data_IF_747817156201
#
_entry.id   IF_747817156201
#
_cell.length_a   1.000
_cell.length_b   1.000
_cell.length_c   1.000
_cell.angle_alpha   90.00
_cell.angle_beta   90.00
_cell.angle_gamma   90.00
#
_symmetry.space_group_name_H-M   'P 1'
#
loop_
_entity.id
_entity.type
_entity.pdbx_description
1 polymer ?
#
# COMPACT_ATOMS: atom_id res chain seq x y z
N UNK A 1 4.32 -6.88 0.02
CA UNK A 1 5.32 -5.76 -0.80
C UNK A 1 4.44 -4.70 -1.18
N UNK A 2 2.88 -5.33 -1.90
CA UNK A 2 1.72 -4.19 -2.05
C UNK A 2 0.77 -2.87 -1.28
N UNK A 3 0.97 -4.21 0.26
CA UNK A 3 -0.04 -3.57 1.20
C UNK A 3 1.61 -2.79 2.12
N UNK A 4 2.80 -2.31 1.75
CA UNK A 4 3.68 -1.55 2.48
C UNK A 4 2.85 -0.18 2.37
N UNK A 5 3.25 0.28 3.26
CA UNK A 5 3.11 2.57 3.73
C UNK A 5 3.67 2.87 2.74
N UNK A 6 4.76 1.88 2.15
CA UNK A 6 5.75 2.67 1.00
C UNK A 6 5.26 3.07 -0.42
N UNK A 7 4.69 3.90 -0.50
CA UNK A 7 4.63 4.43 -2.34
C UNK A 7 5.04 3.37 -3.30
N UNK A 8 6.39 2.98 -3.31
CA UNK A 8 7.22 2.61 -4.38
C UNK A 8 6.77 1.25 -4.09
N UNK A 9 6.80 0.11 -2.90
CA UNK A 9 6.24 -0.89 -2.44
C UNK A 9 4.82 -1.08 -2.80
N UNK A 10 3.79 -0.43 -2.28
CA UNK A 10 2.44 -0.33 -2.41
C UNK A 10 1.75 -0.34 -4.02
N UNK A 11 2.95 0.57 -4.71
CA UNK A 11 2.41 0.57 -6.27
C UNK A 11 3.45 -0.94 -6.89
N UNK A 12 3.06 -1.79 -6.20
CA UNK A 12 3.87 -2.80 -6.85
C UNK A 12 3.67 -4.42 -6.49
N UNK A 13 3.48 -5.38 -7.62
CA UNK A 13 2.52 -6.73 -7.05
C UNK A 13 1.31 -6.84 -7.19
N UNK A 14 0.96 -6.05 -8.21
CA UNK A 14 -0.62 -5.86 -8.65
C UNK A 14 -1.27 -7.21 -8.71
N UNK A 15 -0.40 -8.00 -9.65
CA UNK A 15 -1.14 -9.75 -9.96
C UNK A 15 -1.13 -10.13 -8.76
N UNK A 16 -2.23 -10.43 -8.25
CA UNK A 16 -2.47 -11.94 -7.11
C UNK A 16 -2.51 -13.14 -8.10
N UNK A 17 -3.73 -13.18 -9.27
CA UNK A 17 -3.84 -14.61 -10.02
C UNK A 17 -2.77 -14.64 -10.96
N UNK A 18 -2.29 -14.03 -11.52
CA UNK A 18 -1.39 -13.52 -13.50
C UNK A 18 -0.20 -12.26 -12.39
N UNK A 19 0.91 -13.13 -11.66
CA UNK A 19 1.87 -12.70 -11.00
C UNK A 19 3.11 -12.38 -12.20
N UNK A 20 2.56 -12.85 -13.42
CA UNK A 20 3.17 -12.55 -14.85
C UNK A 20 3.53 -10.95 -15.04
N UNK A 21 2.01 -10.36 -14.96
CA UNK A 21 1.73 -8.90 -15.37
C UNK A 21 3.07 -8.13 -14.77
N UNK A 22 2.92 -7.83 -13.48
CA UNK A 22 4.01 -7.51 -13.13
C UNK A 22 5.29 -6.95 -13.41
N UNK A 23 5.69 -8.79 -13.83
CA UNK A 23 6.66 -8.70 -14.89
C UNK A 23 6.70 -8.09 -16.20
N UNK A 24 6.13 -7.94 -17.07
CA UNK A 24 5.45 -7.53 -18.34
C UNK A 24 5.47 -6.65 -17.88
N UNK A 25 5.13 -5.87 -16.94
CA UNK A 25 4.83 -4.05 -17.07
C UNK A 25 6.09 -3.28 -16.42
N UNK A 26 6.98 -4.14 -15.56
CA UNK A 26 7.82 -3.68 -14.61
C UNK A 26 7.18 -3.17 -13.36
N UNK A 27 6.34 -3.61 -12.55
CA UNK A 27 5.91 -3.73 -11.55
C UNK A 27 5.95 -4.78 -10.76
N UNK A 28 6.82 -5.37 -10.89
CA UNK A 28 7.37 -6.70 -9.97
C UNK A 28 8.61 -5.88 -9.52
N UNK A 29 7.90 -6.25 -7.57
CA UNK A 29 9.15 -6.55 -6.38
C UNK A 29 9.04 -7.93 -5.71
N UNK A 30 10.17 -8.48 -5.46
CA UNK A 30 10.45 -9.17 -4.76
C UNK A 30 10.24 -9.02 -3.14
N UNK A 31 10.54 -8.50 -2.77
CA UNK A 31 10.59 -8.43 -1.20
C UNK A 31 10.62 -6.44 -0.85
N UNK A 32 9.87 -5.87 0.30
CA UNK A 32 10.10 -4.57 0.64
C UNK A 32 11.63 -4.36 1.23
N UNK A 33 11.62 -3.28 1.24
CA UNK A 33 13.02 -2.43 1.62
C UNK A 33 13.52 -2.83 3.10
N UNK A 34 12.36 -3.30 3.73
CA UNK A 34 12.61 -3.13 5.35
C UNK A 34 12.60 -5.09 5.54
N UNK A 35 12.30 -5.66 4.68
CA UNK A 35 12.24 -7.49 4.14
C UNK A 35 10.58 -7.09 4.98
N UNK A 36 9.92 -8.42 4.68
CA UNK A 36 8.67 -8.56 4.98
C UNK A 36 7.87 -8.91 6.49
N UNK A 37 8.81 -9.15 7.63
CA UNK A 37 8.93 -8.98 9.35
C UNK A 37 8.49 -7.35 9.38
N UNK A 38 9.28 -6.60 8.99
CA UNK A 38 9.79 -5.32 9.34
C UNK A 38 9.09 -4.49 8.55
N UNK A 39 8.01 -4.78 7.39
CA UNK A 39 7.18 -4.25 6.47
C UNK A 39 6.34 -3.48 7.35
N UNK A 40 5.99 -2.44 7.48
CA UNK A 40 4.75 -1.61 7.54
C UNK A 40 3.70 -1.56 6.89
N UNK A 41 2.35 -2.37 7.36
CA UNK A 41 0.99 -2.27 6.78
C UNK A 41 0.83 -1.23 6.55
N UNK A 42 -0.46 -1.44 5.60
CA UNK A 42 -1.63 -0.57 5.84
C UNK A 42 -1.10 1.40 5.28
N UNK A 43 -2.64 2.09 5.04
CA UNK A 43 -2.58 3.51 4.66
C UNK A 43 -2.06 4.16 5.85
N UNK A 44 -1.83 5.59 6.04
CA UNK A 44 -1.13 6.42 6.95
C UNK A 44 -2.11 6.59 8.03
N UNK A 45 -3.50 6.66 6.93
CA UNK A 45 -4.57 7.45 7.98
C UNK A 45 -5.35 6.38 8.60
N UNK A 46 -5.59 4.98 7.86
CA UNK A 46 -6.14 4.35 8.75
C UNK A 46 -5.36 3.14 9.51
N UNK A 47 -4.36 3.41 10.03
CA UNK A 47 -3.16 2.74 10.92
C UNK A 47 -2.90 2.41 12.31
N UNK A 48 -3.38 3.56 12.42
CA UNK A 48 -3.93 3.28 14.27
C UNK A 48 -4.66 2.22 14.56
N UNK A 49 -4.88 1.83 15.52
CA UNK A 49 -5.30 0.28 16.03
C UNK A 49 -7.04 0.52 16.36
N UNK A 50 -6.94 1.98 16.62
CA UNK A 50 -8.59 1.98 16.85
C UNK A 50 -9.29 2.44 15.64
N UNK A 51 -8.88 2.28 14.70
CA UNK A 51 -9.50 2.67 13.22
C UNK A 51 -9.34 1.18 12.66
N UNK A 52 -8.98 0.16 13.10
CA UNK A 52 -9.59 -1.32 12.71
C UNK A 52 -10.32 -1.76 13.85
N UNK A 53 -10.70 -1.44 14.56
CA UNK A 53 -12.51 -1.53 15.22
C UNK A 53 -13.54 -2.07 14.11
N UNK A 54 -14.59 -2.35 13.56
CA UNK A 54 -15.97 -2.70 13.10
C UNK A 54 -16.53 -1.67 12.44
N UNK A 55 -17.07 -0.61 13.83
CA UNK A 55 -17.29 0.45 13.50
C UNK A 55 -16.95 1.76 12.98
N UNK A 56 -15.66 1.64 13.14
CA UNK A 56 -14.91 2.90 12.14
C UNK A 56 -14.48 1.91 11.18
N UNK A 57 -14.27 0.77 10.63
CA UNK A 57 -13.84 0.77 9.03
C UNK A 57 -15.45 0.18 8.44
N UNK A 58 -16.54 0.64 8.96
CA UNK A 58 -17.84 1.16 8.28
C UNK A 58 -17.89 2.37 8.20
N UNK A 59 -17.12 3.11 8.54
CA UNK A 59 -17.07 4.83 8.58
C UNK A 59 -16.07 5.51 7.55
N UNK A 60 -14.83 4.19 7.31
CA UNK A 60 -13.60 4.62 6.89
C UNK A 60 -14.37 5.80 5.29
N UNK A 61 -15.27 4.88 4.38
CA UNK A 61 -15.11 5.44 3.19
C UNK A 61 -15.40 7.01 3.72
N UNK A 62 -16.77 7.20 5.01
CA UNK A 62 -17.31 8.20 4.39
C UNK A 62 -16.46 9.83 4.95
N UNK A 63 -15.05 9.43 5.66
CA UNK A 63 -14.58 10.31 6.27
C UNK A 63 -13.21 10.78 5.55
N UNK A 64 -13.64 12.20 5.17
CA UNK A 64 -12.84 12.99 4.61
C UNK A 64 -11.11 13.06 4.15
N UNK A 65 -10.71 12.47 5.39
CA UNK A 65 -9.28 12.45 5.84
C UNK A 65 -8.68 11.66 5.36
N UNK A 66 -9.35 10.83 4.17
CA UNK A 66 -8.46 10.21 2.86
C UNK A 66 -7.41 11.31 2.66
N UNK A 67 -6.34 11.15 3.49
CA UNK A 67 -4.90 11.66 2.62
C UNK A 67 -4.47 11.74 1.48
N UNK A 68 -3.76 12.58 0.85
CA UNK A 68 -3.49 12.03 -0.80
C UNK A 68 -2.79 10.43 -0.53
N UNK A 69 -3.43 9.79 -1.62
CA UNK A 69 -3.43 8.33 -1.48
C UNK A 69 -2.12 7.98 -2.23
N UNK A 70 -1.31 7.16 -1.82
CA UNK A 70 -0.11 6.70 -2.53
C UNK A 70 -0.03 6.78 -4.22
N UNK A 71 -0.90 6.58 -4.86
CA UNK A 71 -1.23 6.35 -6.72
C UNK A 71 -0.81 8.09 -6.70
N UNK A 72 -0.02 8.30 -7.37
CA UNK A 72 0.44 9.34 -8.34
C UNK A 72 1.26 10.19 -7.79
N UNK A 73 2.16 9.69 -6.20
CA UNK A 73 3.01 10.26 -5.64
C UNK A 73 4.56 9.28 -6.42
N UNK A 74 4.79 9.80 -7.32
CA UNK A 74 6.04 9.67 -8.00
C UNK A 74 7.11 10.25 -7.27
N UNK A 75 7.81 9.71 -6.27
CA UNK A 75 8.98 9.74 -5.68
C UNK A 75 10.29 10.38 -7.08
N UNK A 76 10.94 11.44 -6.92
CA UNK A 76 11.80 12.19 -8.38
C UNK A 76 13.06 10.87 -8.25
N UNK A 77 13.30 10.05 -9.16
CA UNK A 77 14.18 9.33 -9.62
C UNK A 77 15.54 10.02 -9.19
N UNK A 78 16.04 9.53 -7.61
CA UNK A 78 17.45 9.64 -7.71
C UNK A 78 18.25 8.71 -9.11
#
# INVERSE_FOLDING_TARGET
>A
VHHSATPRETNSNFGFNLPWWDRWFGTYRAEPAAGHENMTIGIEQFRDPRELRLDRMLVQPFREDAGAYPLGRREAAE
#
